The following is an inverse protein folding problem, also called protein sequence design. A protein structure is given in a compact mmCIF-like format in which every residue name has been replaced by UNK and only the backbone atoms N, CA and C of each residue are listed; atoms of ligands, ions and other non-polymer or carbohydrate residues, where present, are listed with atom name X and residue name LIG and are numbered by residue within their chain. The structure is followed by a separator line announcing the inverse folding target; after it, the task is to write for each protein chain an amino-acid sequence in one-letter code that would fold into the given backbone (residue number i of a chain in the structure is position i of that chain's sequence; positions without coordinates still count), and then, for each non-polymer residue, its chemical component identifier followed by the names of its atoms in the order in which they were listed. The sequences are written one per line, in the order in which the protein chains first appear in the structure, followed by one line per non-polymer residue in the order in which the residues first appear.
data_IF_044179253357
#
_entry.id   IF_044179253357
#
_cell.length_a   1.000
_cell.length_b   1.000
_cell.length_c   1.000
_cell.angle_alpha   90.00
_cell.angle_beta   90.00
_cell.angle_gamma   90.00
#
_symmetry.space_group_name_H-M   'P 1'
#
loop_
_entity.id
_entity.type
_entity.pdbx_description
1 polymer ?
#
# COMPACT_ATOMS: atom_id res chain seq x y z
N UNK A 1 -22.02 -3.29 7.48
CA UNK A 1 -20.78 -3.38 8.00
C UNK A 1 -19.24 -3.04 6.44
N UNK A 2 -19.03 -4.35 5.78
CA UNK A 2 -18.75 -3.94 4.17
C UNK A 2 -19.20 -2.70 3.49
N UNK A 3 -20.14 -2.04 3.70
CA UNK A 3 -20.52 -0.56 2.69
C UNK A 3 -20.39 0.50 3.28
N UNK A 4 -19.85 -0.10 4.65
CA UNK A 4 -19.85 1.80 5.78
C UNK A 4 -18.29 1.91 6.52
N UNK A 5 -17.25 1.25 5.90
CA UNK A 5 -16.25 0.95 6.72
C UNK A 5 -15.37 2.55 6.17
N UNK A 6 -15.44 3.44 7.10
CA UNK A 6 -14.65 4.67 6.48
C UNK A 6 -13.65 4.63 7.59
N UNK A 7 -12.12 4.49 7.02
CA UNK A 7 -10.86 5.00 8.03
C UNK A 7 -10.79 6.67 8.01
N UNK A 8 -11.52 7.51 7.45
CA UNK A 8 -11.20 8.65 7.27
C UNK A 8 -12.63 9.73 7.18
N UNK A 9 -12.71 10.80 7.47
CA UNK A 9 -13.55 11.65 7.31
C UNK A 9 -13.03 12.08 5.91
N UNK A 10 -14.50 12.43 5.09
CA UNK A 10 -14.25 12.64 3.60
C UNK A 10 -14.37 14.23 3.36
N UNK A 11 -14.73 14.77 4.12
CA UNK A 11 -14.73 16.18 3.95
C UNK A 11 -13.33 16.73 4.15
N UNK A 12 -12.39 16.35 4.96
CA UNK A 12 -10.94 16.70 4.51
C UNK A 12 -10.42 15.80 3.42
N UNK A 13 -10.77 15.56 2.62
CA UNK A 13 -10.39 15.18 1.09
C UNK A 13 -9.77 16.60 0.72
N UNK A 14 -8.70 16.98 0.00
CA UNK A 14 -8.11 17.80 -0.75
C UNK A 14 -8.90 18.00 -2.27
N UNK A 15 -9.12 18.90 -2.82
CA UNK A 15 -9.18 19.06 -4.23
C UNK A 15 -8.03 17.70 -5.08
N UNK A 16 -8.84 18.04 -6.50
CA UNK A 16 -7.79 16.91 -7.13
C UNK A 16 -6.34 17.92 -7.76
N UNK A 17 -6.46 19.40 -8.10
CA UNK A 17 -5.64 20.39 -8.35
C UNK A 17 -4.87 21.06 -7.43
N UNK A 18 -4.82 19.83 -6.24
CA UNK A 18 -4.50 20.88 -4.49
C UNK A 18 -2.82 19.94 -5.04
N UNK A 19 -1.38 20.52 -4.70
CA UNK A 19 -0.19 19.96 -4.78
C UNK A 19 0.00 19.20 -3.73
N UNK A 20 -1.09 19.20 -2.55
CA UNK A 20 -0.81 17.86 -1.57
C UNK A 20 -2.07 17.00 -1.88
N UNK A 21 -2.24 16.79 -2.81
CA UNK A 21 -3.55 16.11 -3.06
C UNK A 21 -3.25 14.48 -3.14
N UNK A 22 -3.42 13.37 -1.65
CA UNK A 22 -3.31 12.60 -1.85
C UNK A 22 -4.16 11.00 -2.24
N UNK A 23 -3.57 10.53 -3.58
CA UNK A 23 -4.68 9.59 -4.04
C UNK A 23 -5.33 8.64 -3.21
N UNK A 24 -4.41 8.02 -2.20
CA UNK A 24 -4.40 7.04 -1.38
C UNK A 24 -5.07 7.69 0.37
N UNK A 25 -5.44 8.93 -0.04
CA UNK A 25 -5.87 8.96 1.26
C UNK A 25 -7.00 8.60 1.97
N UNK A 26 -7.82 7.96 1.62
CA UNK A 26 -8.98 7.23 1.91
C UNK A 26 -8.87 6.12 3.16
N UNK A 27 -7.47 5.70 2.61
CA UNK A 27 -6.62 4.30 2.95
C UNK A 27 -5.41 4.82 4.12
N UNK A 28 -4.87 6.16 3.69
CA UNK A 28 -3.35 6.50 4.33
C UNK A 28 -3.72 5.88 5.63
N UNK A 29 -4.59 6.51 6.76
CA UNK A 29 -4.62 6.59 8.42
C UNK A 29 -3.86 4.72 8.52
N UNK A 30 -4.76 3.98 7.42
CA UNK A 30 -4.90 2.32 7.87
C UNK A 30 -3.05 2.13 7.62
N UNK A 31 -2.41 2.19 6.26
CA UNK A 31 -1.26 2.19 5.71
C UNK A 31 -0.13 2.79 6.80
N UNK A 32 -0.62 3.57 7.42
CA UNK A 32 0.45 4.54 7.93
C UNK A 32 0.50 3.79 9.23
N UNK A 33 -0.47 3.59 10.04
CA UNK A 33 -0.69 2.13 11.05
C UNK A 33 0.31 0.91 11.09
N UNK A 34 0.04 0.25 10.22
CA UNK A 34 0.04 -0.68 9.54
C UNK A 34 2.17 -0.61 9.53
N UNK A 35 2.18 0.37 8.23
CA UNK A 35 3.79 0.32 8.50
C UNK A 35 4.68 0.69 9.66
N UNK A 36 3.96 1.73 10.35
CA UNK A 36 4.38 1.80 11.63
C UNK A 36 4.82 0.56 12.66
N UNK A 37 3.78 0.05 12.60
CA UNK A 37 3.74 -1.22 13.61
C UNK A 37 5.01 -2.36 12.52
N UNK A 38 5.12 -2.25 11.73
CA UNK A 38 6.07 -3.50 10.61
C UNK A 38 7.66 -2.93 10.98
N UNK A 39 7.40 -1.45 10.83
CA UNK A 39 8.91 -0.83 11.82
C UNK A 39 9.55 -0.97 13.09
N UNK A 40 8.71 -1.25 13.70
CA UNK A 40 8.88 -1.66 14.95
C UNK A 40 9.87 -3.03 15.03
N UNK A 41 9.51 -3.87 14.94
CA UNK A 41 10.08 -5.18 14.48
C UNK A 41 11.85 -5.19 13.68
N UNK A 42 12.31 -5.92 14.75
CA UNK A 42 13.73 -5.77 14.35
C UNK A 42 14.46 -6.43 13.05
N UNK A 43 15.04 -5.52 12.74
CA UNK A 43 15.39 -6.22 11.43
C UNK A 43 16.33 -7.50 11.50
N UNK A 44 16.52 -8.20 10.54
CA UNK A 44 17.47 -8.89 9.87
C UNK A 44 18.27 -8.56 9.58
N UNK A 45 19.62 -9.58 9.55
CA UNK A 45 20.83 -9.37 8.56
C UNK A 45 20.27 -9.34 7.52
N UNK A 46 20.33 -10.61 6.70
CA UNK A 46 19.72 -10.32 5.50
C UNK A 46 18.15 -9.61 4.95
N UNK A 47 18.52 -8.74 3.96
CA UNK A 47 16.91 -7.93 3.55
C UNK A 47 17.03 -8.33 2.11
N UNK A 48 15.65 -7.95 1.47
CA UNK A 48 15.47 -8.39 0.32
C UNK A 48 14.40 -7.02 -0.21
N UNK A 49 14.21 -6.72 -1.10
CA UNK A 49 13.36 -5.79 -1.53
C UNK A 49 12.97 -5.96 -2.71
N UNK A 50 11.72 -5.88 -2.82
CA UNK A 50 11.00 -6.34 -4.26
C UNK A 50 9.01 -5.62 -4.44
N UNK A 51 9.02 -6.04 -5.43
CA UNK A 51 7.40 -5.59 -5.90
C UNK A 51 6.50 -6.76 -5.56
N UNK A 52 5.32 -5.96 -5.41
CA UNK A 52 4.16 -7.37 -4.60
C UNK A 52 2.78 -6.45 -5.47
N UNK A 53 1.86 -7.29 -5.60
CA UNK A 53 0.73 -6.80 -6.36
C UNK A 53 -0.17 -7.07 -5.16
N UNK A 54 -1.06 -6.28 -5.11
CA UNK A 54 -2.74 -6.18 -3.93
C UNK A 54 -3.18 -6.32 -4.79
N UNK A 55 -4.09 -7.66 -5.65
CA UNK A 55 -5.20 -8.32 -6.70
C UNK A 55 -6.42 -7.23 -6.29
N UNK A 56 -6.46 -6.39 -7.60
CA UNK A 56 -7.73 -5.95 -7.27
C UNK A 56 -8.26 -5.64 -9.02
N UNK A 57 -9.56 -6.19 -9.31
CA UNK A 57 -10.10 -5.40 -10.62
C UNK A 57 -11.14 -4.40 -10.94
N UNK A 58 -11.33 -3.96 -9.77
CA UNK A 58 -12.34 -3.06 -9.51
C UNK A 58 -11.66 -1.47 -10.62
N UNK A 59 -12.63 -0.12 -10.36
CA UNK A 59 -12.16 0.70 -10.93
C UNK A 59 -11.29 1.60 -9.84
N UNK A 60 -10.25 1.91 -10.25
CA UNK A 60 -9.31 2.80 -9.42
C UNK A 60 -8.16 3.53 -9.95
N UNK A 61 -7.51 4.78 -9.65
CA UNK A 61 -6.77 5.28 -10.98
C UNK A 61 -4.93 4.95 -10.38
N UNK A 62 -4.97 4.48 -9.19
CA UNK A 62 -3.95 3.52 -7.98
C UNK A 62 -3.65 2.42 -9.10
N UNK A 63 -4.38 1.90 -9.75
CA UNK A 63 -4.52 0.17 -10.01
C UNK A 63 -3.79 0.43 -11.04
N UNK A 64 -2.55 -0.39 -11.59
CA UNK A 64 -1.55 -1.22 -12.71
C UNK A 64 -2.40 -2.32 -13.15
N UNK A 65 -1.33 -2.20 -14.58
CA UNK A 65 -1.07 -3.26 -15.11
C UNK A 65 0.63 -3.62 -15.28
N UNK A 66 0.40 -4.92 -14.53
CA UNK A 66 1.92 -6.04 -14.47
C UNK A 66 2.13 -7.15 -15.17
N UNK A 67 2.52 -7.61 -16.32
CA UNK A 67 1.96 -8.20 -17.63
C UNK A 67 2.29 -9.58 -17.03
N UNK A 68 3.78 -9.46 -16.33
CA UNK A 68 4.49 -10.92 -16.07
C UNK A 68 4.39 -11.35 -14.45
N UNK A 69 2.98 -11.05 -13.92
CA UNK A 69 2.45 -11.57 -12.59
C UNK A 69 1.60 -12.10 -12.93
N UNK A 70 1.25 -13.19 -11.85
CA UNK A 70 0.13 -14.14 -12.15
C UNK A 70 -1.25 -13.35 -12.05
N UNK A 71 -1.66 -12.40 -10.71
CA UNK A 71 -2.65 -11.31 -11.10
C UNK A 71 -2.18 -10.18 -12.11
N UNK A 72 -2.21 -9.74 -13.28
CA UNK A 72 -1.78 -8.79 -13.83
C UNK A 72 -2.75 -7.25 -13.64
N UNK A 73 -3.31 -7.43 -12.72
CA UNK A 73 -4.07 -6.24 -12.60
C UNK A 73 -4.47 -5.94 -10.43
N UNK A 74 -3.61 -4.70 -10.21
CA UNK A 74 -3.93 -4.51 -9.07
C UNK A 74 -3.06 -3.16 -8.89
N UNK A 75 -2.86 -3.32 -6.85
CA UNK A 75 -2.21 -1.88 -6.51
C UNK A 75 -0.60 -2.55 -6.34
N UNK A 76 0.39 -1.79 -7.00
CA UNK A 76 1.47 -2.04 -6.33
C UNK A 76 1.78 -1.57 -5.71
N UNK A 77 3.04 -2.23 -4.49
CA UNK A 77 4.00 -2.23 -3.30
C UNK A 77 5.33 -2.07 -3.36
N UNK A 78 5.77 -1.97 -3.34
CA UNK A 78 7.42 -2.05 -2.98
C UNK A 78 7.61 -2.82 -1.43
N UNK A 79 8.16 -4.33 -1.23
CA UNK A 79 7.96 -4.16 0.32
C UNK A 79 9.84 -4.59 0.28
N UNK A 80 10.24 -4.26 1.73
CA UNK A 80 11.10 -4.13 2.46
C UNK A 80 11.04 -5.44 3.39
N UNK A 81 11.55 -6.62 3.15
CA UNK A 81 11.27 -8.29 4.01
C UNK A 81 12.62 -8.69 3.98
N UNK A 82 12.63 -9.53 5.53
CA UNK A 82 13.77 -10.09 5.52
C UNK A 82 14.14 -11.85 4.97
N UNK A 83 15.34 -11.57 4.79
CA UNK A 83 15.87 -12.79 3.22
C UNK A 83 15.51 -14.66 4.00
N UNK A 84 15.81 -14.37 5.39
CA UNK A 84 15.04 -15.72 5.88
C UNK A 84 13.70 -16.04 6.08
N UNK A 85 13.22 -15.05 7.19
CA UNK A 85 11.82 -15.36 7.56
C UNK A 85 10.33 -15.02 6.32
N UNK A 86 10.95 -14.09 5.62
CA UNK A 86 10.30 -13.42 4.68
C UNK A 86 9.27 -12.06 5.18
N UNK A 87 9.51 -12.09 6.86
CA UNK A 87 8.79 -10.46 6.98
C UNK A 87 9.03 -9.66 6.89
N UNK A 88 7.75 -8.75 6.35
CA UNK A 88 7.34 -7.69 5.96
C UNK A 88 7.91 -6.46 7.38
N UNK A 89 9.10 -5.89 6.92
CA UNK A 89 9.70 -4.85 7.44
C UNK A 89 8.85 -3.52 7.32
N UNK A 90 8.88 -3.08 6.10
CA UNK A 90 8.57 -1.62 6.01
C UNK A 90 8.08 -1.92 4.37
N UNK A 91 7.09 -0.65 3.74
CA UNK A 91 6.68 -0.98 2.45
C UNK A 91 6.28 0.39 1.80
N UNK A 92 6.36 0.71 0.40
CA UNK A 92 5.47 1.73 -0.47
C UNK A 92 5.17 1.59 -1.30
N UNK A 93 3.66 2.01 -1.10
CA UNK A 93 2.49 2.04 -1.55
C UNK A 93 3.14 2.72 -3.05
N UNK A 94 2.78 2.70 -4.33
CA UNK A 94 2.76 3.02 -5.30
C UNK A 94 1.20 3.62 -5.32
N UNK A 95 1.18 5.22 -5.97
CA UNK A 95 -0.22 5.91 -5.49
C UNK A 95 -0.17 6.38 -7.18
#
# INVERSE_FOLDING_TARGET
IRKCLHVVDNSNQLDRNDPNYDRAHKVRPLLNIVKNNFRKIEKEEKLSVDEQIIPFKGKSIMKQHMPNKPHRWGYKMFLLAGGESGICYDFLFYV
#
